data_IF_093586053661
#
_entry.id   IF_093586053661
#
_cell.length_a   1.000
_cell.length_b   1.000
_cell.length_c   1.000
_cell.angle_alpha   90.00
_cell.angle_beta   90.00
_cell.angle_gamma   90.00
#
_symmetry.space_group_name_H-M   'P 1'
#
loop_
_entity.id
_entity.type
_entity.pdbx_description
1 polymer ?
#
# COMPACT_ATOMS: atom_id res chain seq x y z
N UNK A 1 -20.27 5.17 16.75
CA UNK A 1 -18.41 5.46 15.87
C UNK A 1 -19.39 5.84 14.46
N UNK A 2 -18.72 7.14 14.34
CA UNK A 2 -19.18 7.37 12.25
C UNK A 2 -18.53 6.35 11.43
N UNK A 3 -17.33 6.23 11.85
CA UNK A 3 -16.35 5.00 10.91
C UNK A 3 -17.03 3.90 11.13
N UNK A 4 -17.09 2.21 10.29
CA UNK A 4 -16.61 0.99 10.95
C UNK A 4 -15.41 0.36 10.28
N UNK A 5 -15.05 1.34 9.53
CA UNK A 5 -13.24 0.57 8.91
C UNK A 5 -12.63 2.10 8.51
N UNK A 6 -11.44 1.62 8.91
CA UNK A 6 -10.90 3.16 8.86
C UNK A 6 -9.50 2.30 7.46
N UNK A 7 -8.88 2.62 6.56
CA UNK A 7 -8.03 2.02 5.91
C UNK A 7 -6.74 3.15 5.62
N UNK A 8 -5.92 2.77 6.11
CA UNK A 8 -4.86 3.27 5.99
C UNK A 8 -3.88 2.88 4.46
N UNK A 9 -3.06 3.85 3.47
CA UNK A 9 -2.44 3.58 3.10
C UNK A 9 -0.80 3.20 4.21
N UNK A 10 -0.02 3.35 2.61
CA UNK A 10 1.40 3.35 3.59
C UNK A 10 2.30 4.20 3.14
N UNK A 11 2.89 3.45 1.44
CA UNK A 11 4.04 4.68 1.49
C UNK A 11 3.78 6.16 0.88
N UNK A 12 4.40 7.05 1.66
CA UNK A 12 4.44 8.46 1.77
C UNK A 12 3.11 8.93 2.82
N UNK A 13 2.25 7.71 3.52
CA UNK A 13 1.69 8.26 4.34
C UNK A 13 1.91 7.82 5.65
N UNK A 14 1.60 6.43 6.08
CA UNK A 14 2.45 6.09 7.56
C UNK A 14 3.80 5.58 7.78
N UNK A 15 4.40 5.62 6.65
CA UNK A 15 5.92 5.16 6.33
C UNK A 15 6.46 6.69 5.12
N UNK A 16 6.36 8.03 5.77
CA UNK A 16 6.89 9.05 4.77
C UNK A 16 8.54 8.22 3.87
N UNK A 17 8.09 9.23 2.76
CA UNK A 17 9.11 8.91 1.39
C UNK A 17 9.17 9.34 0.63
N UNK A 18 10.46 9.70 -0.20
CA UNK A 18 10.16 10.27 -1.40
C UNK A 18 10.20 9.50 -2.69
N UNK A 19 8.95 8.97 -3.23
CA UNK A 19 8.24 8.25 -4.30
C UNK A 19 9.80 7.56 -5.37
N UNK A 20 10.04 8.29 -5.47
CA UNK A 20 11.56 7.95 -6.77
C UNK A 20 13.23 7.32 -6.18
N UNK A 21 13.28 8.58 -5.11
CA UNK A 21 14.18 8.02 -4.37
C UNK A 21 14.48 6.46 -3.38
N UNK A 22 12.82 5.84 -3.18
CA UNK A 22 12.54 4.91 -2.46
C UNK A 22 12.80 3.80 -3.49
N UNK A 23 12.16 3.51 -5.07
CA UNK A 23 12.16 3.17 -5.64
C UNK A 23 13.56 2.87 -6.61
N UNK A 24 13.93 4.13 -6.82
CA UNK A 24 15.72 4.20 -7.09
C UNK A 24 16.52 2.83 -6.24
N UNK A 25 16.56 3.16 -4.87
CA UNK A 25 17.04 2.76 -3.74
C UNK A 25 16.47 0.96 -3.76
N UNK A 26 15.17 0.73 -3.95
CA UNK A 26 15.09 -0.59 -3.84
C UNK A 26 15.11 -1.64 -4.74
N UNK A 27 15.26 -1.40 -6.19
CA UNK A 27 16.15 -1.24 -6.95
C UNK A 27 17.26 -1.90 -7.62
N UNK A 28 17.89 -0.63 -6.72
CA UNK A 28 19.53 -1.04 -6.84
C UNK A 28 19.78 -2.09 -5.52
N UNK A 29 18.98 -2.17 -4.17
CA UNK A 29 19.60 -3.04 -3.60
C UNK A 29 19.11 -4.71 -4.00
N UNK A 30 17.78 -4.61 -4.40
CA UNK A 30 17.14 -6.15 -5.34
C UNK A 30 17.74 -6.47 -6.57
N UNK A 31 18.18 -5.94 -7.07
CA UNK A 31 19.12 -6.22 -8.63
C UNK A 31 20.54 -6.96 -7.95
N UNK A 32 21.03 -6.70 -7.02
CA UNK A 32 22.49 -6.78 -6.19
C UNK A 32 21.95 -8.59 -6.36
N UNK A 33 20.53 -9.19 -5.63
CA UNK A 33 20.15 -10.40 -5.66
C UNK A 33 20.41 -11.08 -6.97
N UNK A 34 19.95 -10.91 -7.68
CA UNK A 34 19.71 -11.35 -8.81
C UNK A 34 21.01 -11.41 -10.32
N UNK A 35 21.82 -10.54 -9.85
CA UNK A 35 23.47 -9.96 -10.89
C UNK A 35 23.67 -10.98 -11.65
N UNK A 36 23.66 -12.31 -11.31
CA UNK A 36 24.64 -13.69 -11.60
C UNK A 36 23.44 -13.49 -12.62
N UNK A 37 22.19 -13.71 -12.66
CA UNK A 37 21.39 -14.34 -13.44
C UNK A 37 21.06 -13.87 -14.46
N UNK A 38 20.55 -12.05 -14.11
CA UNK A 38 20.07 -11.40 -15.01
C UNK A 38 20.78 -10.01 -15.26
N UNK A 39 21.05 -9.16 -15.99
CA UNK A 39 21.27 -7.76 -16.05
C UNK A 39 20.18 -7.09 -15.17
N UNK A 40 20.44 -5.69 -14.88
CA UNK A 40 19.92 -4.93 -14.26
C UNK A 40 18.57 -4.09 -14.60
N UNK A 41 19.13 -4.09 -15.91
CA UNK A 41 17.92 -3.31 -16.85
C UNK A 41 16.69 -4.17 -17.19
N UNK A 42 17.08 -4.90 -17.60
CA UNK A 42 16.50 -6.56 -18.06
C UNK A 42 15.26 -6.48 -16.79
N UNK A 43 16.09 -6.93 -15.37
CA UNK A 43 15.04 -7.29 -14.55
C UNK A 43 14.27 -6.23 -14.11
N UNK A 44 14.38 -4.80 -13.89
CA UNK A 44 13.77 -4.36 -13.87
C UNK A 44 12.75 -3.35 -14.65
N UNK A 45 12.80 -3.81 -15.89
CA UNK A 45 11.74 -4.12 -17.06
C UNK A 45 10.98 -5.40 -16.32
N UNK A 46 11.28 -6.19 -16.43
CA UNK A 46 10.18 -7.39 -16.36
C UNK A 46 9.72 -7.08 -14.78
N UNK A 47 10.15 -6.29 -13.74
CA UNK A 47 9.16 -6.21 -12.92
C UNK A 47 8.21 -5.43 -13.40
N UNK A 48 8.24 -4.06 -13.67
CA UNK A 48 7.48 -3.12 -14.25
C UNK A 48 6.20 -3.96 -15.28
N UNK A 49 6.76 -4.90 -16.08
CA UNK A 49 5.81 -5.64 -16.40
C UNK A 49 4.96 -6.49 -15.94
N UNK A 50 5.82 -7.15 -14.72
CA UNK A 50 4.53 -7.99 -14.09
C UNK A 50 3.64 -6.78 -13.46
N UNK A 51 4.10 -5.77 -12.94
CA UNK A 51 2.96 -4.61 -12.28
C UNK A 51 1.70 -4.51 -13.64
N UNK A 52 2.40 -3.85 -14.70
CA UNK A 52 1.13 -3.90 -15.37
C UNK A 52 0.65 -5.57 -15.36
N UNK A 53 0.88 -6.00 -15.89
CA UNK A 53 -0.22 -7.61 -15.79
C UNK A 53 -0.75 -7.43 -14.42
N UNK A 54 -0.68 -7.15 -13.18
CA UNK A 54 -1.49 -6.82 -12.33
C UNK A 54 -2.83 -5.69 -12.46
N UNK A 55 -2.16 -4.66 -13.00
CA UNK A 55 -3.00 -3.69 -13.54
C UNK A 55 -3.92 -3.53 -14.37
N UNK A 56 -3.99 -4.77 -15.57
CA UNK A 56 -4.66 -5.25 -16.45
C UNK A 56 -5.34 -6.11 -16.25
N UNK A 57 -5.09 -7.26 -14.67
CA UNK A 57 -6.42 -7.91 -14.14
C UNK A 57 -7.46 -7.56 -14.56
N UNK A 58 -8.03 -8.79 -14.51
CA UNK A 58 -9.77 -9.17 -14.78
C UNK A 58 -10.39 -9.60 -13.59
N UNK A 59 -9.24 -9.57 -12.46
CA UNK A 59 -9.48 -10.61 -11.22
C UNK A 59 -9.92 -12.14 -11.36
N UNK A 60 -9.16 -12.70 -12.64
CA UNK A 60 -9.39 -14.05 -12.48
C UNK A 60 -7.74 -15.08 -11.79
N UNK A 61 -7.07 -14.25 -11.28
CA UNK A 61 -6.08 -14.83 -10.71
C UNK A 61 -5.45 -13.60 -9.55
N UNK A 62 -4.83 -13.99 -8.83
CA UNK A 62 -3.83 -13.10 -7.58
C UNK A 62 -3.41 -11.82 -8.51
N UNK A 63 -2.94 -10.49 -7.65
CA UNK A 63 -1.65 -10.21 -8.26
C UNK A 63 -0.72 -10.63 -8.07
N UNK A 64 0.11 -11.76 -7.58
CA UNK A 64 0.94 -12.86 -7.15
C UNK A 64 1.11 -13.39 -7.94
N UNK A 65 0.00 -14.58 -8.71
CA UNK A 65 0.10 -15.07 -10.04
C UNK A 65 -0.20 -14.47 -11.64
N UNK A 66 -0.68 -13.25 -11.52
CA UNK A 66 -0.41 -12.31 -13.01
C UNK A 66 0.86 -11.77 -12.89
N UNK A 67 1.87 -11.47 -11.62
CA UNK A 67 3.21 -10.64 -11.74
C UNK A 67 4.16 -12.19 -12.48
N UNK A 68 3.92 -13.49 -11.58
CA UNK A 68 4.93 -14.61 -11.72
C UNK A 68 4.87 -15.03 -12.88
N UNK A 69 3.57 -15.30 -13.63
CA UNK A 69 2.87 -15.33 -15.18
C UNK A 69 3.74 -14.49 -16.57
N UNK A 70 3.57 -13.26 -16.03
CA UNK A 70 3.99 -12.37 -16.93
C UNK A 70 5.33 -12.32 -16.99
N UNK A 71 6.14 -12.30 -15.81
CA UNK A 71 7.63 -12.54 -15.32
C UNK A 71 7.98 -13.88 -16.33
N UNK A 72 7.85 -15.10 -16.33
CA UNK A 72 8.37 -16.30 -17.05
C UNK A 72 7.57 -15.98 -18.24
N UNK A 73 6.96 -15.63 -18.70
CA UNK A 73 6.80 -14.92 -20.28
C UNK A 73 7.41 -14.46 -20.68
N UNK A 74 7.76 -13.12 -20.35
CA UNK A 74 8.80 -12.22 -20.71
C UNK A 74 10.15 -12.58 -20.92
N UNK A 75 10.76 -13.32 -19.40
CA UNK A 75 12.16 -13.60 -19.42
C UNK A 75 12.63 -14.76 -19.86
N UNK A 76 11.72 -15.92 -19.91
CA UNK A 76 12.14 -17.23 -20.12
C UNK A 76 12.80 -18.14 -18.97
N UNK A 77 13.08 -17.44 -18.00
CA UNK A 77 13.46 -17.45 -16.54
C UNK A 77 12.64 -18.26 -15.15
N UNK A 78 13.21 -19.21 -14.85
CA UNK A 78 12.21 -19.90 -13.57
C UNK A 78 12.04 -18.90 -12.78
N UNK A 79 10.49 -18.93 -12.77
CA UNK A 79 10.25 -18.27 -11.49
C UNK A 79 9.95 -18.37 -10.42
N UNK A 80 9.77 -19.56 -10.18
CA UNK A 80 9.88 -20.41 -8.65
C UNK A 80 11.58 -19.86 -8.23
N UNK A 81 12.40 -19.72 -8.83
CA UNK A 81 13.84 -19.85 -8.24
C UNK A 81 13.64 -18.06 -7.99
N UNK A 82 13.23 -17.44 -9.00
CA UNK A 82 13.13 -15.59 -9.03
C UNK A 82 12.04 -15.16 -7.48
N UNK A 83 10.94 -16.19 -7.78
CA UNK A 83 10.52 -15.97 -6.51
C UNK A 83 10.59 -16.06 -4.96
N UNK A 84 11.30 -17.37 -4.74
CA UNK A 84 12.74 -17.14 -3.69
C UNK A 84 13.43 -16.99 -3.37
N UNK A 85 14.28 -15.89 -4.83
CA UNK A 85 15.23 -15.33 -4.35
C UNK A 85 14.67 -13.85 -3.70
N UNK A 86 13.15 -12.90 -4.36
CA UNK A 86 12.58 -12.02 -4.06
C UNK A 86 11.88 -11.97 -2.53
N UNK A 87 11.45 -13.11 -2.16
CA UNK A 87 11.02 -13.65 -0.52
C UNK A 87 11.87 -13.65 0.14
N UNK A 88 13.41 -14.04 -0.12
CA UNK A 88 14.72 -13.98 0.63
C UNK A 88 15.05 -12.68 0.76
N UNK A 89 14.84 -11.77 -0.19
CA UNK A 89 15.58 -10.60 -0.23
C UNK A 89 14.07 -9.49 0.79
N UNK A 90 13.13 -9.65 0.81
CA UNK A 90 12.05 -9.04 1.24
C UNK A 90 12.18 -9.63 2.74
N UNK A 91 12.50 -10.96 3.25
CA UNK A 91 12.81 -10.87 4.21
C UNK A 91 14.12 -10.38 5.39
N UNK A 92 14.68 -10.13 4.59
CA UNK A 92 16.44 -10.21 5.38
C UNK A 92 17.25 -8.28 4.46
N UNK A 93 17.35 -8.67 3.13
CA UNK A 93 18.27 -7.45 2.38
C UNK A 93 17.43 -5.83 2.62
N UNK A 94 16.00 -6.67 2.08
CA UNK A 94 15.14 -5.11 1.91
C UNK A 94 14.90 -4.09 3.09
N UNK A 95 15.39 -5.10 4.27
CA UNK A 95 15.25 -4.13 5.29
C UNK A 95 16.40 -2.48 5.72
N UNK A 96 17.42 -2.89 4.73
CA UNK A 96 17.89 -1.67 4.14
C UNK A 96 17.67 -0.59 3.66
N UNK A 97 16.52 -1.15 3.17
CA UNK A 97 15.15 0.25 2.33
C UNK A 97 15.02 1.47 3.26
N UNK A 98 14.79 1.05 5.01
CA UNK A 98 14.58 2.31 6.20
C UNK A 98 15.37 3.43 5.34
N UNK A 99 16.87 3.05 4.64
CA UNK A 99 17.62 4.11 4.19
C UNK A 99 17.14 5.27 3.38
N UNK A 100 16.20 4.86 3.06
CA UNK A 100 15.47 5.64 1.51
C UNK A 100 14.12 6.16 1.87
N UNK A 101 13.70 6.02 3.82
CA UNK A 101 12.17 6.42 3.84
C UNK A 101 12.68 7.55 5.12
N UNK A 102 11.92 8.20 5.78
CA UNK A 102 11.59 8.79 7.15
C UNK A 102 11.04 8.43 8.19
N UNK A 103 11.51 8.99 9.52
CA UNK A 103 11.00 8.30 10.71
C UNK A 103 9.24 9.13 10.79
N UNK A 104 8.37 7.93 10.65
CA UNK A 104 7.25 8.82 11.43
C UNK A 104 6.62 8.35 13.17
N UNK A 105 7.20 9.01 14.19
CA UNK A 105 7.01 9.17 15.54
C UNK A 105 5.03 8.93 15.67
N UNK A 106 4.40 8.98 14.97
CA UNK A 106 3.03 9.57 15.17
C UNK A 106 2.39 8.53 14.48
N UNK A 107 2.76 7.55 13.67
CA UNK A 107 2.17 6.71 13.08
C UNK A 107 1.55 5.42 14.11
N UNK A 108 2.30 5.00 15.43
CA UNK A 108 1.88 4.20 16.21
C UNK A 108 0.31 4.89 16.78
N UNK A 109 0.61 6.09 16.68
CA UNK A 109 -0.79 7.03 17.34
C UNK A 109 -1.19 6.79 16.60
N UNK A 110 -1.39 7.73 15.62
CA UNK A 110 -2.85 7.13 14.51
C UNK A 110 -3.40 6.36 14.67
N UNK A 111 -2.55 5.09 14.47
CA UNK A 111 -3.52 3.21 14.14
C UNK A 111 -4.20 3.29 15.76
N UNK A 112 -3.64 3.73 16.85
CA UNK A 112 -4.02 3.59 17.89
C UNK A 112 -5.35 4.13 18.10
N UNK A 113 -5.21 5.31 17.58
CA UNK A 113 -6.39 6.44 17.59
C UNK A 113 -7.67 5.68 16.94
N UNK A 114 -7.62 5.08 15.62
CA UNK A 114 -8.23 4.78 14.74
C UNK A 114 -9.19 3.42 15.14
N UNK A 115 -8.35 2.68 15.95
CA UNK A 115 -9.40 1.07 16.53
C UNK A 115 -9.36 1.46 17.89
N UNK A 116 -9.48 3.20 18.52
CA UNK A 116 -10.78 3.39 19.41
C UNK A 116 -11.87 4.12 18.40
N UNK A 117 -11.93 4.63 17.36
CA UNK A 117 -12.78 5.38 16.59
C UNK A 117 -13.58 4.47 15.64
N UNK A 118 -12.85 3.04 15.26
CA UNK A 118 -13.73 1.77 14.09
C UNK A 118 -13.72 0.72 14.34
N UNK A 119 -14.33 -0.11 14.14
CA UNK A 119 -14.38 -1.48 14.40
C UNK A 119 -13.23 -2.23 13.48
N UNK A 120 -12.97 -1.88 12.39
CA UNK A 120 -11.56 -2.07 11.52
C UNK A 120 -10.64 -1.17 11.41
N UNK A 121 -9.43 -1.61 11.35
CA UNK A 121 -8.29 -1.09 10.88
C UNK A 121 -7.57 -2.14 10.15
N UNK A 122 -7.91 -1.24 8.60
CA UNK A 122 -6.92 -1.90 7.32
C UNK A 122 -6.13 -0.95 6.81
N UNK A 123 -4.80 -1.53 6.78
CA UNK A 123 -3.53 -1.26 5.79
C UNK A 123 -3.92 -1.77 4.39
N UNK A 124 -4.45 -0.55 3.74
CA UNK A 124 -4.84 -0.65 2.63
C UNK A 124 -3.69 0.15 1.89
N UNK A 125 -2.90 -0.77 1.80
CA UNK A 125 -1.42 -0.23 0.31
C UNK A 125 -2.01 -0.94 -1.23
N UNK A 126 -1.03 -0.26 -1.55
CA UNK A 126 -1.19 -0.63 -3.30
C UNK A 126 -1.02 -2.12 -2.76
N UNK A 127 -1.39 -3.28 -3.09
CA UNK A 127 -0.88 -4.62 -3.18
C UNK A 127 0.01 -5.25 -4.15
N UNK A 128 1.25 -4.56 -4.62
CA UNK A 128 2.47 -4.84 -5.37
C UNK A 128 2.99 -5.07 -5.01
N UNK A 129 3.52 -5.78 -3.79
CA UNK A 129 4.20 -6.10 -2.69
C UNK A 129 3.95 -7.26 -1.78
N UNK A 130 4.98 -9.06 -1.82
CA UNK A 130 4.28 -9.20 -0.90
C UNK A 130 4.13 -9.12 0.90
N UNK A 131 3.57 -10.17 1.43
CA UNK A 131 3.19 -9.79 2.76
C UNK A 131 4.45 -9.54 3.67
N UNK A 132 5.72 -10.50 3.43
CA UNK A 132 6.70 -9.89 3.90
C UNK A 132 7.52 -8.67 3.83
N UNK A 133 7.20 -8.03 2.73
CA UNK A 133 7.96 -6.92 2.34
C UNK A 133 6.67 -6.01 3.22
N UNK A 134 5.78 -5.97 3.60
CA UNK A 134 4.50 -5.13 4.26
C UNK A 134 5.32 -5.06 5.16
N UNK A 135 5.05 -6.37 6.25
CA UNK A 135 5.51 -6.54 7.23
C UNK A 135 6.77 -5.65 7.74
N UNK A 136 7.61 -5.80 6.95
CA UNK A 136 8.95 -5.09 6.70
C UNK A 136 9.10 -3.47 6.75
N UNK A 137 8.28 -3.03 5.94
CA UNK A 137 8.22 -1.86 6.10
C UNK A 137 7.35 -1.33 6.95
N UNK A 138 6.20 -1.91 7.90
CA UNK A 138 5.88 -1.51 9.05
C UNK A 138 6.66 -1.50 10.17
N UNK A 139 7.73 -2.18 9.97
CA UNK A 139 8.41 -2.14 11.22
C UNK A 139 9.72 -0.96 11.19
N UNK A 140 9.55 -0.38 10.06
CA UNK A 140 10.35 1.05 9.60
C UNK A 140 9.91 2.29 10.63
N UNK A 141 8.50 2.32 10.65
CA UNK A 141 8.01 2.98 12.00
C UNK A 141 7.17 2.78 12.91
N UNK A 142 7.75 1.49 13.99
CA UNK A 142 7.13 0.93 15.23
C UNK A 142 6.72 0.33 14.85
N UNK A 143 5.47 -0.15 13.77
CA UNK A 143 4.20 -1.17 13.25
C UNK A 143 4.54 -2.09 13.20
N UNK A 144 3.57 -3.52 13.25
CA UNK A 144 3.36 -4.66 12.60
C UNK A 144 2.24 -4.97 12.17
N UNK A 145 2.44 -6.13 12.00
CA UNK A 145 0.85 -6.90 10.87
C UNK A 145 -0.14 -6.91 12.72
N UNK A 146 0.20 -6.82 13.89
CA UNK A 146 -0.91 -6.89 14.71
C UNK A 146 -1.34 -6.09 15.09
N UNK A 147 -1.31 -4.85 14.51
CA UNK A 147 -1.56 -3.17 14.50
C UNK A 147 -2.91 -3.27 13.81
N UNK A 148 -3.18 -4.19 12.91
CA UNK A 148 -4.25 -4.16 11.72
C UNK A 148 -4.88 -5.38 11.54
N UNK A 149 -6.22 -5.42 11.30
CA UNK A 149 -7.14 -6.28 11.52
C UNK A 149 -7.05 -6.95 10.07
N UNK A 150 -6.11 -6.55 8.94
CA UNK A 150 -5.62 -6.85 7.58
C UNK A 150 -4.53 -6.05 6.81
N UNK A 151 -3.64 -6.44 6.07
CA UNK A 151 -2.76 -6.08 5.34
C UNK A 151 -3.43 -7.02 4.02
N UNK A 152 -3.44 -5.64 3.39
CA UNK A 152 -3.00 -5.94 1.67
C UNK A 152 -2.19 -6.27 1.02
N UNK A 153 -1.58 -6.94 0.51
CA UNK A 153 -0.70 -8.07 -0.42
C UNK A 153 -0.64 -8.90 -1.43
N UNK A 154 0.10 -8.65 -2.29
CA UNK A 154 0.04 -9.17 -4.19
C UNK A 154 -0.58 -10.77 -3.92
N UNK A 155 -0.31 -11.64 -2.61
CA UNK A 155 -0.90 -12.73 -2.66
C UNK A 155 -2.29 -13.28 -2.49
N UNK A 156 -2.82 -12.30 -2.40
CA UNK A 156 -4.50 -12.27 -1.79
C UNK A 156 -5.15 -11.15 -2.74
N UNK A 157 -5.21 -10.23 -2.75
CA UNK A 157 -5.61 -9.50 -3.91
C UNK A 157 -5.43 -9.75 -5.29
N UNK A 158 -6.43 -9.28 -5.87
CA UNK A 158 -6.88 -9.40 -7.34
C UNK A 158 -6.77 -8.32 -8.13
N UNK A 159 -6.80 -7.05 -7.92
CA UNK A 159 -6.52 -5.78 -8.42
C UNK A 159 -5.92 -4.94 -7.35
N UNK A 160 -5.56 -3.96 -8.14
CA UNK A 160 -4.70 -3.22 -7.63
C UNK A 160 -5.26 -1.40 -7.91
N UNK A 161 -4.36 -0.33 -6.77
CA UNK A 161 -4.88 0.77 -7.24
C UNK A 161 -4.41 1.82 -8.52
N UNK A 162 -5.59 2.71 -8.91
CA UNK A 162 -6.81 3.03 -8.71
C UNK A 162 -7.95 2.29 -9.30
N UNK A 163 -7.91 1.29 -9.30
CA UNK A 163 -8.80 0.45 -9.33
C UNK A 163 -10.03 0.20 -8.48
N UNK A 164 -10.83 0.96 -8.50
CA UNK A 164 -12.49 0.91 -7.58
C UNK A 164 -12.59 -0.23 -7.01
N UNK A 165 -12.50 -1.71 -8.03
CA UNK A 165 -12.69 -2.80 -7.35
C UNK A 165 -11.53 -3.45 -6.21
N UNK A 166 -10.60 -2.70 -5.97
CA UNK A 166 -9.53 -3.15 -5.09
C UNK A 166 -10.47 -2.43 -3.61
N UNK A 167 -11.11 -1.49 -4.14
CA UNK A 167 -11.61 -1.09 -2.35
C UNK A 167 -12.88 -1.94 -2.35
N UNK A 168 -13.51 -2.11 -3.12
CA UNK A 168 -14.94 -2.83 -3.55
C UNK A 168 -14.54 -4.05 -2.88
N UNK A 169 -13.62 -5.06 -2.57
CA UNK A 169 -13.27 -5.95 -2.37
C UNK A 169 -12.94 -5.93 -0.37
N UNK A 170 -12.64 -4.61 -0.13
CA UNK A 170 -12.72 -4.41 1.60
C UNK A 170 -13.72 -4.25 1.88
N UNK A 171 -14.29 -3.26 1.33
CA UNK A 171 -16.30 -3.15 1.68
C UNK A 171 -16.94 -4.71 1.80
N UNK A 172 -16.57 -5.41 0.90
CA UNK A 172 -17.50 -6.66 1.03
C UNK A 172 -16.97 -7.51 1.92
N UNK A 173 -15.50 -7.70 2.34
CA UNK A 173 -14.88 -8.30 2.97
C UNK A 173 -15.42 -8.11 4.81
N UNK A 174 -15.68 -6.95 5.09
CA UNK A 174 -16.15 -6.48 6.54
C UNK A 174 -17.67 -6.12 6.40
N UNK A 175 -18.20 -6.29 5.26
CA UNK A 175 -19.27 -6.40 4.72
C UNK A 175 -19.86 -4.71 5.78
N UNK A 176 -19.05 -3.42 5.18
CA UNK A 176 -19.13 -2.14 5.43
C UNK A 176 -19.91 -1.18 4.08
N UNK A 177 -20.78 -0.30 4.35
CA UNK A 177 -21.09 0.89 3.40
C UNK A 177 -19.91 2.13 3.07
N UNK A 178 -19.75 2.11 1.89
CA UNK A 178 -18.87 3.01 1.79
C UNK A 178 -18.89 4.00 2.58
N UNK A 179 -19.75 5.35 2.48
CA UNK A 179 -19.88 6.18 3.83
C UNK A 179 -19.98 5.97 5.28
N UNK A 180 -19.38 4.36 5.74
CA UNK A 180 -19.28 3.93 7.07
C UNK A 180 -17.70 4.21 7.00
N UNK A 181 -17.03 4.15 6.10
CA UNK A 181 -15.39 4.01 5.09
C UNK A 181 -14.71 5.64 5.52
N UNK A 182 -13.18 5.17 6.04
CA UNK A 182 -12.22 6.55 5.71
C UNK A 182 -10.84 5.46 5.47
N UNK A 183 -10.96 6.35 4.49
CA UNK A 183 -9.74 6.07 4.24
C UNK A 183 -8.66 6.85 3.84
N UNK A 184 -7.50 6.85 4.46
CA UNK A 184 -6.42 8.03 4.99
C UNK A 184 -5.15 7.64 4.15
N UNK A 185 -4.80 8.53 3.66
CA UNK A 185 -3.52 8.28 2.36
C UNK A 185 -2.93 9.67 1.82
N UNK A 186 -2.30 9.79 0.70
CA UNK A 186 -1.52 10.57 0.21
C UNK A 186 -1.48 10.96 -1.41
N UNK A 187 -2.18 9.76 -1.89
CA UNK A 187 -1.56 9.82 -3.34
C UNK A 187 -3.41 10.34 -3.99
N UNK A 188 -3.46 11.39 -4.18
CA UNK A 188 -4.71 11.82 -5.29
C UNK A 188 -5.72 10.85 -6.59
N UNK A 189 -4.56 10.29 -6.90
CA UNK A 189 -4.82 9.38 -8.26
C UNK A 189 -5.21 7.78 -7.46
N UNK A 190 -4.30 7.19 -6.62
CA UNK A 190 -4.49 5.71 -5.72
C UNK A 190 -5.37 5.76 -5.14
N UNK A 191 -5.48 7.12 -4.27
CA UNK A 191 -6.37 6.87 -2.74
C UNK A 191 -7.90 8.10 -2.96
N UNK A 192 -7.08 8.89 -3.12
CA UNK A 192 -8.64 9.89 -3.60
C UNK A 192 -9.77 9.64 -4.27
N UNK A 193 -9.09 9.60 -5.56
CA UNK A 193 -9.78 8.96 -6.91
C UNK A 193 -10.80 8.21 -6.42
N UNK A 194 -10.30 6.93 -6.57
CA UNK A 194 -11.17 5.71 -6.45
C UNK A 194 -12.10 5.37 -5.40
N UNK A 195 -11.76 6.05 -3.92
CA UNK A 195 -12.50 6.17 -2.79
C UNK A 195 -13.59 7.15 -3.05
N UNK A 196 -13.20 8.36 -3.56
CA UNK A 196 -14.51 9.19 -4.13
C UNK A 196 -15.47 8.86 -4.77
N UNK A 197 -15.20 8.43 -5.67
CA UNK A 197 -16.19 7.61 -6.67
C UNK A 197 -17.13 6.69 -6.06
N UNK A 198 -16.37 5.81 -5.23
CA UNK A 198 -17.20 4.72 -4.22
C UNK A 198 -18.53 5.05 -3.11
N UNK A 199 -17.76 6.91 -3.18
CA UNK A 199 -18.91 7.26 -1.84
C UNK A 199 -18.11 7.01 -0.37
N UNK A 200 -16.47 6.45 -0.45
CA UNK A 200 -15.25 6.16 1.24
C UNK A 200 -15.36 7.90 1.05
N UNK A 201 -15.27 8.48 2.49
CA UNK A 201 -14.84 9.65 3.10
C UNK A 201 -12.75 9.52 3.15
N UNK A 202 -12.31 10.26 2.43
CA UNK A 202 -11.25 10.41 2.22
C UNK A 202 -10.35 11.50 3.25
N UNK A 203 -9.49 11.52 4.06
CA UNK A 203 -8.60 12.13 4.59
C UNK A 203 -6.96 12.26 3.56
N UNK A 204 -6.84 13.26 3.27
CA UNK A 204 -5.25 13.50 2.35
C UNK A 204 -4.44 13.77 3.43
N UNK A 205 -3.27 12.91 3.43
CA UNK A 205 -1.79 13.29 3.87
C UNK A 205 -1.04 14.22 3.40
N UNK A 206 -0.75 15.79 3.64
CA UNK A 206 -0.22 16.04 2.83
C UNK A 206 1.38 16.39 2.58
N UNK A 207 2.07 15.55 3.91
CA UNK A 207 3.43 15.83 4.15
C UNK A 207 4.15 14.82 3.00
N UNK A 208 3.98 13.88 2.15
CA UNK A 208 3.75 13.85 0.78
C UNK A 208 3.21 13.51 0.36
N UNK A 209 2.37 14.15 -0.07
CA UNK A 209 0.90 14.70 -1.21
C UNK A 209 1.82 14.23 -2.24
N UNK A 210 1.20 12.75 -3.22
CA UNK A 210 1.26 12.84 -4.92
C UNK A 210 0.34 13.71 -5.19
N UNK A 211 0.31 14.81 -6.25
CA UNK A 211 -0.91 15.25 -6.92
C UNK A 211 -0.79 15.25 -8.02
N UNK A 212 -1.85 14.72 -8.75
CA UNK A 212 -2.68 14.63 -10.03
C UNK A 212 -3.43 15.46 -10.62
N UNK A 213 -3.08 16.23 -11.79
CA UNK A 213 -3.57 17.27 -12.65
C UNK A 213 -5.16 16.45 -13.33
N UNK A 214 -5.33 15.28 -13.34
CA UNK A 214 -6.40 14.06 -14.11
C UNK A 214 -7.07 13.87 -12.81
N UNK A 215 -6.67 13.53 -11.61
CA UNK A 215 -7.89 13.75 -10.73
C UNK A 215 -7.21 14.23 -9.39
N UNK A 216 -7.57 15.83 -9.33
CA UNK A 216 -7.40 16.65 -8.08
C UNK A 216 -8.34 16.24 -7.54
N UNK A 217 -7.75 16.42 -6.03
CA UNK A 217 -8.28 15.96 -4.60
C UNK A 217 -8.81 17.66 -4.22
N UNK A 218 -10.35 17.70 -3.95
CA UNK A 218 -10.66 18.95 -3.06
C UNK A 218 -11.80 18.46 -1.96
N UNK A 219 -11.03 18.20 -1.33
CA UNK A 219 -11.56 17.54 -0.09
C UNK A 219 -10.79 17.71 1.69
N UNK A 220 -11.05 16.96 2.77
CA UNK A 220 -10.31 17.07 3.83
C UNK A 220 -8.81 16.62 3.53
N UNK A 221 -7.85 17.43 4.10
CA UNK A 221 -6.50 17.20 3.62
C UNK A 221 -6.11 17.89 4.92
N UNK A 222 -4.47 17.56 5.53
CA UNK A 222 -3.68 18.38 6.54
C UNK A 222 -2.52 17.55 6.32
N UNK A 223 -2.02 17.74 7.63
CA UNK A 223 -0.47 17.13 7.75
C UNK A 223 -0.64 16.04 8.58
N UNK A 224 0.20 15.19 8.88
CA UNK A 224 0.39 14.25 9.72
C UNK A 224 -0.13 14.18 11.12
N UNK A 225 0.40 15.37 11.55
CA UNK A 225 -0.37 16.19 12.78
C UNK A 225 -1.51 16.42 12.92
N UNK A 226 -2.29 17.34 12.06
CA UNK A 226 -3.54 17.58 11.74
C UNK A 226 -4.26 16.23 11.95
N UNK A 227 -4.37 15.34 11.03
CA UNK A 227 -4.68 13.91 11.30
C UNK A 227 -4.83 13.25 12.26
N UNK A 228 -3.65 13.18 13.58
CA UNK A 228 -3.78 13.38 14.84
C UNK A 228 -5.14 13.92 15.45
N UNK A 229 -5.39 14.92 15.30
CA UNK A 229 -6.21 15.83 15.78
C UNK A 229 -7.87 15.87 15.27
N UNK A 230 -7.55 15.27 13.61
CA UNK A 230 -8.98 15.22 13.12
C UNK A 230 -9.62 14.02 13.87
N UNK A 231 -9.09 12.65 13.60
CA UNK A 231 -8.76 11.09 14.49
C UNK A 231 -9.58 11.68 16.19
N UNK A 232 -8.71 12.24 16.85
CA UNK A 232 -9.33 12.55 17.85
C UNK A 232 -10.55 13.16 17.84
N UNK A 233 -10.57 14.06 17.37
CA UNK A 233 -12.08 15.03 17.13
C UNK A 233 -13.18 14.10 16.23
N UNK A 234 -13.27 12.35 15.88
CA UNK A 234 -14.26 11.90 15.60
C UNK A 234 -15.02 11.89 16.54
N UNK A 235 -16.41 11.92 16.85
CA UNK A 235 -17.41 11.48 18.26
C UNK A 235 -17.50 9.88 18.07
N UNK A 236 -17.83 9.60 19.36
CA UNK A 236 -18.08 8.68 19.82
C UNK A 236 -19.56 9.01 19.68
N UNK A 237 -19.96 8.77 18.18
CA UNK A 237 -21.17 9.12 18.10
C UNK A 237 -22.18 7.56 18.61
N UNK A 238 -22.53 7.50 19.69
CA UNK A 238 -23.38 6.31 20.43
C UNK A 238 -23.24 6.20 21.66
N UNK A 239 -23.00 7.13 22.79
CA UNK A 239 -23.70 7.11 24.11
C UNK A 239 -25.18 7.70 24.22
#
# INVERSE_FOLDING_TARGET
MKYKLIMFDMDGNLLPMEQDTFVKGYFYLLCKEVADKIDADSFVKSIWSGVRAMALSNGSMSNREAFWKDFEEKTKLDKGYFEKVCDYFYANGFKKAIGFTSPNPLAKEAVDIAHSKAKHVVLATNPLFPLVAQKTRLSFVGLSELDFDYITAYEDQYFIKPDTRYYQVLLDKYNVSPSECLMIGNDEHEDAYPCKNLGIDVYLVNDCAIRSEKHPYSGLEGSFSDLIDYLKGLDDEGK
#
